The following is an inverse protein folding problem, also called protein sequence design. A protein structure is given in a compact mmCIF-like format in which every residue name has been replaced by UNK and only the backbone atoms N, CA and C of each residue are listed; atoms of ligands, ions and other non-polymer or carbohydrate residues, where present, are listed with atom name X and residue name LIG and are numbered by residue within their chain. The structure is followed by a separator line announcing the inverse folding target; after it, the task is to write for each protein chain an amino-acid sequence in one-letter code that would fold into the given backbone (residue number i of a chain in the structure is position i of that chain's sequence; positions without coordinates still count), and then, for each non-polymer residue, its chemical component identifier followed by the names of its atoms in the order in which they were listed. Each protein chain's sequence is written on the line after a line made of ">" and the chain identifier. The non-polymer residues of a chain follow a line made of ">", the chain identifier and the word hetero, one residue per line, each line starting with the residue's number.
data_IF_751365925871
#
_entry.id   IF_751365925871
#
_cell.length_a   1.000
_cell.length_b   1.000
_cell.length_c   1.000
_cell.angle_alpha   90.00
_cell.angle_beta   90.00
_cell.angle_gamma   90.00
#
_symmetry.space_group_name_H-M   'P 1'
#
loop_
_entity.id
_entity.type
_entity.pdbx_description
1 polymer ?
#
# COMPACT_ATOMS: atom_id res chain seq x y z
N UNK A 1 1.49 -6.41 17.24
CA UNK A 1 2.13 -6.36 16.25
C UNK A 1 1.62 -5.27 15.23
N UNK A 2 3.48 -4.84 15.30
CA UNK A 2 3.22 -3.04 14.66
C UNK A 2 3.67 -2.99 13.77
N UNK A 3 1.98 -3.52 12.96
CA UNK A 3 1.80 -3.55 11.13
C UNK A 3 2.51 -1.60 10.63
N UNK A 4 3.75 -1.78 10.67
CA UNK A 4 3.80 -0.30 10.23
C UNK A 4 4.39 -0.19 8.41
N UNK A 5 3.58 0.72 7.95
CA UNK A 5 3.88 0.90 6.88
C UNK A 5 4.30 2.07 6.13
N UNK A 6 5.10 1.33 5.46
CA UNK A 6 6.23 2.20 4.36
C UNK A 6 5.95 2.82 3.23
N UNK A 7 6.38 4.06 3.17
CA UNK A 7 6.18 4.55 1.54
C UNK A 7 6.83 5.13 1.16
N UNK A 8 7.54 4.99 0.10
CA UNK A 8 8.68 5.22 -0.48
C UNK A 8 8.44 6.39 -1.48
N UNK A 9 9.31 7.60 -1.37
CA UNK A 9 8.73 8.70 -1.50
C UNK A 9 9.94 9.53 -2.69
N UNK A 10 9.63 10.60 -3.38
CA UNK A 10 10.34 11.45 -3.75
C UNK A 10 9.97 12.72 -3.86
N UNK A 11 10.84 13.94 -4.85
CA UNK A 11 10.31 15.14 -4.87
C UNK A 11 9.98 15.88 -6.06
N UNK A 12 9.65 14.90 -7.02
CA UNK A 12 8.87 15.11 -7.87
C UNK A 12 7.54 15.70 -8.08
N UNK A 13 7.32 16.52 -8.85
CA UNK A 13 6.03 17.81 -8.58
C UNK A 13 4.83 16.88 -9.47
N UNK A 14 4.99 15.66 -9.71
CA UNK A 14 3.67 15.37 -10.33
C UNK A 14 3.37 13.59 -9.52
N UNK A 15 4.39 13.62 -8.65
CA UNK A 15 4.52 12.73 -7.78
C UNK A 15 4.18 12.49 -5.97
N UNK A 16 4.47 14.34 -5.84
CA UNK A 16 4.08 14.71 -4.58
C UNK A 16 2.46 14.38 -4.26
N UNK A 17 1.50 14.97 -5.52
CA UNK A 17 0.75 14.57 -5.11
C UNK A 17 -0.48 12.97 -4.72
N UNK A 18 0.23 12.40 -5.28
CA UNK A 18 -0.26 11.02 -5.33
C UNK A 18 0.70 10.52 -3.53
N UNK A 19 1.63 10.80 -3.67
CA UNK A 19 2.01 10.66 -2.23
C UNK A 19 1.17 11.02 -1.36
N UNK A 20 1.14 12.33 -0.91
CA UNK A 20 0.20 13.19 -0.06
C UNK A 20 -1.43 12.56 -0.46
N UNK A 21 -2.05 11.76 -1.13
CA UNK A 21 -2.86 11.54 -0.98
C UNK A 21 -3.20 9.87 -0.25
N UNK A 22 -1.99 9.16 -0.66
CA UNK A 22 -1.59 7.56 -0.20
C UNK A 22 -1.63 8.22 1.81
N UNK A 23 -0.04 8.88 1.81
CA UNK A 23 -0.01 9.63 3.36
C UNK A 23 -1.45 10.06 4.13
N UNK A 24 -2.23 10.56 3.45
CA UNK A 24 -3.65 12.08 4.33
C UNK A 24 -4.05 10.86 4.46
N UNK A 25 -4.72 9.64 3.60
CA UNK A 25 -5.30 7.98 3.88
C UNK A 25 -5.19 7.74 4.91
N UNK A 26 -3.63 6.96 4.87
CA UNK A 26 -3.02 6.60 6.25
C UNK A 26 -3.49 7.24 7.43
N UNK A 27 -3.41 8.74 7.48
CA UNK A 27 -3.64 9.41 8.33
C UNK A 27 -4.97 9.45 9.25
N UNK A 28 -5.88 9.49 8.03
CA UNK A 28 -7.46 9.68 8.55
C UNK A 28 -7.71 8.48 8.59
N UNK A 29 -7.21 6.85 8.86
CA UNK A 29 -7.34 5.75 9.24
C UNK A 29 -6.53 5.64 10.38
N UNK A 30 -5.86 6.42 11.03
CA UNK A 30 -5.02 6.40 12.03
C UNK A 30 -4.34 5.09 11.60
N UNK A 31 -3.56 4.54 10.51
CA UNK A 31 -2.44 3.95 10.16
C UNK A 31 -1.27 4.42 10.86
N UNK A 32 -0.35 3.65 11.42
CA UNK A 32 0.85 4.07 11.83
C UNK A 32 1.57 3.89 10.36
N UNK A 33 2.25 4.93 9.68
CA UNK A 33 3.71 4.73 8.56
C UNK A 33 4.82 5.24 8.67
N UNK A 34 5.64 4.86 7.85
CA UNK A 34 6.74 6.05 7.88
C UNK A 34 7.37 6.35 6.41
N UNK A 35 7.98 7.16 6.07
CA UNK A 35 8.46 7.58 4.65
C UNK A 35 9.66 7.49 5.30
N UNK A 36 10.23 6.36 3.49
CA UNK A 36 11.39 6.27 3.10
C UNK A 36 11.75 7.21 1.92
N UNK A 37 12.13 8.23 2.40
CA UNK A 37 13.00 9.15 1.52
C UNK A 37 14.27 8.19 0.30
N UNK A 38 13.68 8.30 -1.14
CA UNK A 38 14.38 7.59 -1.94
C UNK A 38 15.09 8.79 -3.19
N UNK A 39 14.89 10.05 -2.77
CA UNK A 39 15.43 11.11 -3.45
C UNK A 39 16.58 11.20 -2.96
N UNK A 40 16.88 11.23 -2.06
CA UNK A 40 18.01 11.99 -1.24
C UNK A 40 18.95 10.73 -0.39
N UNK A 41 18.11 9.35 -0.07
CA UNK A 41 18.71 8.51 0.22
C UNK A 41 19.04 7.39 -0.99
N UNK A 42 20.28 6.64 -0.69
CA UNK A 42 20.88 5.69 -1.77
C UNK A 42 20.05 4.28 -1.24
N UNK A 43 20.77 3.98 -0.39
CA UNK A 43 20.08 2.85 0.28
C UNK A 43 18.39 2.44 0.13
N UNK A 44 17.77 3.42 0.55
CA UNK A 44 16.03 3.60 -0.10
C UNK A 44 16.04 3.33 -1.45
N UNK A 45 16.40 4.29 -1.87
CA UNK A 45 16.08 4.31 -3.43
C UNK A 45 16.50 2.34 -4.14
N UNK A 46 18.03 2.19 -3.36
CA UNK A 46 18.29 0.50 -3.75
C UNK A 46 17.21 -0.52 -3.34
N UNK A 47 16.88 -0.44 -2.39
CA UNK A 47 15.82 -1.32 -1.29
C UNK A 47 14.25 -1.12 -2.07
N UNK A 48 13.82 0.01 -2.54
CA UNK A 48 12.67 -0.26 -2.84
C UNK A 48 12.71 -0.83 -4.38
N UNK A 49 13.88 -0.41 -5.27
CA UNK A 49 13.60 -1.35 -6.84
C UNK A 49 14.06 -2.74 -6.51
N UNK A 50 14.82 -2.87 -5.33
CA UNK A 50 15.16 -4.33 -5.50
C UNK A 50 13.78 -5.41 -4.95
N UNK A 51 13.32 -4.59 -3.83
CA UNK A 51 11.68 -5.48 -3.12
C UNK A 51 10.49 -4.77 -3.87
N UNK A 52 10.83 -4.29 -5.22
CA UNK A 52 9.40 -4.53 -6.10
C UNK A 52 9.78 -5.34 -7.09
N UNK A 53 8.38 -6.38 -6.90
CA UNK A 53 8.18 -7.80 -7.92
C UNK A 53 8.55 -7.67 -9.06
N UNK A 54 8.91 -7.82 -10.13
CA UNK A 54 9.54 -8.14 -11.28
C UNK A 54 8.35 -7.93 -12.22
N UNK A 55 7.06 -8.82 -11.85
CA UNK A 55 6.23 -8.50 -12.61
C UNK A 55 5.08 -7.29 -12.44
N UNK A 56 5.62 -6.95 -11.24
CA UNK A 56 5.21 -5.14 -11.09
C UNK A 56 5.96 -4.26 -11.45
N UNK A 57 6.46 -3.94 -12.09
CA UNK A 57 7.93 -2.99 -12.79
C UNK A 57 7.39 -2.63 -14.21
N UNK A 58 7.59 -1.50 -14.08
CA UNK A 58 7.06 -1.09 -15.49
C UNK A 58 8.03 -1.38 -16.81
N UNK A 59 7.22 -1.95 -17.76
CA UNK A 59 7.73 -2.69 -18.57
C UNK A 59 9.31 -2.26 -19.41
N UNK A 60 9.60 -1.02 -19.33
CA UNK A 60 10.76 0.01 -19.82
C UNK A 60 11.29 0.64 -19.07
N UNK A 61 10.94 0.78 -17.40
CA UNK A 61 11.45 1.78 -16.63
C UNK A 61 12.16 1.27 -15.22
N UNK A 62 12.26 2.17 -14.66
CA UNK A 62 12.46 1.87 -13.01
C UNK A 62 11.07 2.09 -12.02
N UNK A 63 10.15 1.33 -11.17
CA UNK A 63 9.43 1.70 -10.33
C UNK A 63 9.37 3.50 -9.68
N UNK A 64 8.08 4.05 -10.19
CA UNK A 64 8.36 5.21 -9.39
C UNK A 64 7.49 5.34 -8.51
N UNK A 65 7.87 6.33 -7.27
CA UNK A 65 6.93 6.16 -6.08
C UNK A 65 5.51 6.81 -6.59
N UNK A 66 4.37 6.53 -5.34
CA UNK A 66 4.79 6.25 -4.33
C UNK A 66 4.65 4.81 -4.29
N UNK A 67 5.16 4.00 -3.54
CA UNK A 67 5.54 2.13 -3.93
C UNK A 67 5.54 1.99 -2.00
N UNK A 68 4.35 1.39 -1.75
CA UNK A 68 3.57 1.05 -0.50
C UNK A 68 4.36 -0.28 -0.18
N UNK A 69 4.75 -0.71 0.94
CA UNK A 69 4.85 -1.87 1.60
C UNK A 69 4.67 -1.89 2.85
N UNK A 70 3.94 -3.00 3.35
CA UNK A 70 3.63 -3.40 4.95
C UNK A 70 4.95 -4.40 5.45
N UNK A 71 6.16 -3.46 6.26
CA UNK A 71 7.04 -3.88 6.34
C UNK A 71 8.55 -4.41 5.15
N UNK A 72 9.05 -5.63 4.76
CA UNK A 72 9.30 -6.07 3.85
C UNK A 72 8.03 -6.87 2.98
N UNK A 73 6.90 -6.61 2.50
CA UNK A 73 5.68 -7.16 1.87
C UNK A 73 5.59 -6.35 0.95
N UNK A 74 5.32 -6.16 -0.34
CA UNK A 74 4.89 -5.21 -0.97
C UNK A 74 3.47 -5.27 -1.82
N UNK A 75 2.67 -4.06 -1.26
CA UNK A 75 1.19 -3.99 -1.11
C UNK A 75 1.31 -3.74 -2.67
N UNK A 76 1.57 -2.62 -3.28
CA UNK A 76 1.61 -1.65 -4.32
C UNK A 76 1.97 -0.92 -4.46
N UNK A 77 1.77 -0.48 -5.88
CA UNK A 77 1.91 1.10 -6.67
C UNK A 77 1.09 2.11 -6.07
N UNK A 78 0.67 3.51 -6.41
CA UNK A 78 -0.32 4.21 -6.54
C UNK A 78 -1.50 3.60 -6.89
N UNK A 79 -1.40 3.41 -8.08
CA UNK A 79 -2.61 2.67 -9.01
C UNK A 79 -3.53 1.83 -8.38
N UNK A 80 -2.62 0.99 -7.75
CA UNK A 80 -3.08 -0.48 -6.95
C UNK A 80 -3.84 0.21 -5.98
N UNK A 81 -3.24 1.11 -5.29
CA UNK A 81 -3.58 1.77 -4.20
C UNK A 81 -5.37 2.58 -4.16
N UNK A 82 -5.25 3.30 -5.23
CA UNK A 82 -6.23 4.15 -5.45
C UNK A 82 -7.53 3.25 -6.03
N UNK A 83 -7.71 2.14 -6.72
CA UNK A 83 -8.78 0.85 -7.17
C UNK A 83 -9.05 0.23 -5.86
N UNK A 84 -7.72 -0.26 -4.34
CA UNK A 84 -8.21 -0.36 -3.20
C UNK A 84 -9.25 0.36 -2.60
N UNK A 85 -8.91 1.95 -2.22
CA UNK A 85 -9.51 2.67 -2.73
C UNK A 85 -11.43 3.01 -2.87
N UNK A 86 -11.15 2.83 -3.82
CA UNK A 86 -12.70 2.99 -4.85
C UNK A 86 -13.33 1.52 -4.18
N UNK A 87 -12.61 0.30 -4.52
CA UNK A 87 -13.64 -0.69 -3.76
C UNK A 87 -13.44 -1.16 -2.54
N UNK A 88 -13.43 0.07 -1.71
CA UNK A 88 -13.09 -0.31 0.19
C UNK A 88 -12.18 -1.25 0.38
N UNK A 89 -11.15 -1.70 -0.45
CA UNK A 89 -10.81 -3.19 -0.23
C UNK A 89 -9.34 -2.88 0.65
N UNK A 90 -8.97 -1.22 1.40
CA UNK A 90 -7.53 -0.64 1.13
C UNK A 90 -6.77 -1.75 2.60
N UNK A 91 -7.93 -2.33 3.41
CA UNK A 91 -7.08 -2.60 4.45
C UNK A 91 -6.14 -4.26 4.27
N UNK A 92 -7.09 -5.05 3.12
CA UNK A 92 -6.50 -5.90 2.36
C UNK A 92 -5.43 -5.84 1.66
N UNK A 93 -5.23 -4.94 0.98
CA UNK A 93 -3.96 -4.17 0.39
C UNK A 93 -2.80 -4.07 1.16
N UNK A 94 -3.40 -3.37 1.93
CA UNK A 94 -2.08 -3.12 2.78
C UNK A 94 -1.49 -4.12 3.59
N UNK A 95 -2.68 -5.40 3.50
CA UNK A 95 -2.47 -6.85 4.59
C UNK A 95 -2.87 -6.77 6.43
N UNK A 96 -3.53 -5.82 6.41
CA UNK A 96 -3.66 -5.16 7.50
C UNK A 96 -5.16 -5.80 7.89
N UNK A 97 -5.45 -5.94 9.54
CA UNK A 97 -6.51 -6.05 9.76
C UNK A 97 -7.32 -5.04 9.76
N UNK A 98 -8.73 -4.98 9.53
CA UNK A 98 -9.77 -3.70 9.41
C UNK A 98 -10.12 -3.86 10.73
N UNK A 99 -10.31 -2.59 11.28
CA UNK A 99 -10.64 -2.38 12.27
C UNK A 99 -12.20 -2.92 12.67
N UNK A 100 -12.72 -3.28 14.19
CA UNK A 100 -14.15 -4.06 14.15
C UNK A 100 -15.08 -3.10 13.81
N UNK A 101 -16.45 -3.40 13.17
CA UNK A 101 -16.88 -2.61 12.75
C UNK A 101 -17.04 -1.92 11.58
N UNK A 102 -15.88 -1.71 11.28
CA UNK A 102 -15.68 -1.49 9.50
C UNK A 102 -16.87 -2.17 8.38
N UNK A 103 -17.19 -1.32 7.44
CA UNK A 103 -18.34 -2.29 6.74
C UNK A 103 -17.17 -3.27 5.80
N UNK A 104 -15.60 -3.36 5.89
CA UNK A 104 -15.00 -4.37 5.18
C UNK A 104 -15.38 -5.69 5.69
N UNK A 105 -15.26 -5.91 7.50
CA UNK A 105 -15.21 -6.77 8.23
C UNK A 105 -16.49 -7.43 7.67
N UNK A 106 -17.83 -6.98 7.44
CA UNK A 106 -19.40 -7.36 7.04
C UNK A 106 -18.90 -8.36 5.90
N UNK A 107 -18.46 -7.82 5.09
CA UNK A 107 -18.49 -8.52 3.23
C UNK A 107 -17.25 -9.20 3.43
N UNK A 108 -15.89 -9.62 4.17
CA UNK A 108 -14.53 -10.34 4.26
C UNK A 108 -15.88 -11.87 5.04
N UNK A 109 -16.25 -11.32 6.49
CA UNK A 109 -17.42 -12.07 6.93
C UNK A 109 -18.31 -13.07 6.42
N UNK A 110 -18.85 -11.70 5.35
CA UNK A 110 -20.26 -12.78 4.66
C UNK A 110 -19.31 -14.13 3.31
N UNK A 111 -18.41 -12.85 2.74
CA UNK A 111 -17.34 -13.86 1.64
C UNK A 111 -17.27 -15.31 2.05
N UNK A 112 -16.49 -15.25 3.50
CA UNK A 112 -15.68 -16.30 3.83
C UNK A 112 -16.92 -17.41 4.50
N UNK A 113 -17.81 -16.86 5.20
CA UNK A 113 -19.37 -18.25 4.61
C UNK A 113 -19.48 -18.28 4.03
N UNK A 114 -19.67 -17.60 2.54
CA UNK A 114 -20.16 -18.18 1.52
C UNK A 114 -19.27 -19.56 0.62
N UNK A 115 -17.90 -18.98 0.70
CA UNK A 115 -16.95 -19.72 0.31
C UNK A 115 -16.17 -21.16 1.83
N UNK A 116 -16.53 -20.75 2.51
CA UNK A 116 -16.82 -22.37 3.28
C UNK A 116 -17.99 -22.87 3.83
N UNK A 117 -19.02 -22.32 2.57
CA UNK A 117 -20.20 -23.38 2.47
C UNK A 117 -19.99 -24.57 1.48
N UNK A 118 -18.72 -24.41 1.20
CA UNK A 118 -18.15 -25.39 0.14
C UNK A 118 -17.06 -26.34 0.12
N UNK A 119 -17.17 -26.61 1.31
CA UNK A 119 -16.54 -28.22 2.08
C UNK A 119 -17.40 -28.96 2.90
#
# INVERSE_FOLDING_TARGET
>A
FNDLIFICRSHGYNIKKKQQDVVGFLEALKIDYAQLDIASNEDNRRWMRENVPGEKKPTNGIPLPPQIFNEAMYCGDYETFFEAKEDNTVYEFLGLTPPPGSKVVFFLFLFKIITSSDV
#
